data_IF_884251988462
#
_entry.id   IF_884251988462
#
_cell.length_a   1.000
_cell.length_b   1.000
_cell.length_c   1.000
_cell.angle_alpha   90.00
_cell.angle_beta   90.00
_cell.angle_gamma   90.00
#
_symmetry.space_group_name_H-M   'P 1'
#
loop_
_entity.id
_entity.type
_entity.pdbx_description
1 polymer ?
#
# COMPACT_ATOMS: atom_id res chain seq x y z
N UNK A 1 -15.51 -0.88 -17.55
CA UNK A 1 -14.88 -0.29 -19.16
C UNK A 1 -14.83 1.41 -18.84
N UNK A 2 -13.85 1.97 -19.08
CA UNK A 2 -13.44 3.18 -18.65
C UNK A 2 -13.89 4.27 -19.61
N UNK A 3 -14.27 5.30 -19.72
CA UNK A 3 -14.89 6.35 -20.76
C UNK A 3 -13.18 6.95 -21.14
N UNK A 4 -12.69 7.25 -20.39
CA UNK A 4 -11.52 8.57 -20.24
C UNK A 4 -10.66 7.83 -19.78
N UNK A 5 -8.91 8.30 -19.97
CA UNK A 5 -7.73 7.74 -19.58
C UNK A 5 -7.80 9.06 -17.87
N UNK A 6 -8.65 10.02 -17.99
CA UNK A 6 -8.85 10.55 -16.70
C UNK A 6 -9.12 10.09 -16.07
N UNK A 7 -10.58 9.39 -16.42
CA UNK A 7 -11.72 8.34 -15.29
C UNK A 7 -10.35 7.11 -14.89
N UNK A 8 -10.20 6.57 -15.87
CA UNK A 8 -9.37 5.18 -15.58
C UNK A 8 -8.37 5.55 -14.06
N UNK A 9 -7.27 6.87 -14.80
CA UNK A 9 -6.45 7.24 -13.55
C UNK A 9 -7.17 7.47 -12.19
N UNK A 10 -7.81 8.23 -12.36
CA UNK A 10 -8.63 8.17 -10.90
C UNK A 10 -8.92 7.46 -10.06
N UNK A 11 -10.25 6.03 -10.54
CA UNK A 11 -10.01 4.79 -9.97
C UNK A 11 -9.47 4.29 -9.64
N UNK A 12 -8.39 3.78 -10.53
CA UNK A 12 -7.42 3.18 -10.15
C UNK A 12 -6.14 4.25 -9.08
N UNK A 13 -6.33 5.20 -9.07
CA UNK A 13 -5.57 5.69 -7.82
C UNK A 13 -6.02 5.97 -6.36
N UNK A 14 -7.98 5.82 -6.48
CA UNK A 14 -8.40 5.60 -5.86
C UNK A 14 -8.42 4.00 -5.26
N UNK A 15 -8.64 3.21 -5.69
CA UNK A 15 -8.34 1.52 -5.43
C UNK A 15 -6.66 1.60 -4.98
N UNK A 16 -5.84 2.01 -5.23
CA UNK A 16 -4.52 1.82 -4.76
C UNK A 16 -4.57 2.84 -3.31
N UNK A 17 -5.41 3.84 -2.99
CA UNK A 17 -5.27 4.12 -2.01
C UNK A 17 -5.88 3.64 -0.91
N UNK A 18 -7.38 3.09 -0.95
CA UNK A 18 -8.26 2.18 -0.40
C UNK A 18 -7.60 0.88 0.13
N UNK A 19 -6.60 0.10 -0.81
CA UNK A 19 -6.45 -1.15 -0.64
C UNK A 19 -4.61 -0.95 -0.25
N UNK A 20 -4.24 -0.07 -0.34
CA UNK A 20 -2.53 0.32 0.19
C UNK A 20 -2.93 0.84 1.83
N UNK A 21 -3.73 1.98 2.49
CA UNK A 21 -4.03 2.63 3.61
C UNK A 21 -4.86 2.07 3.79
N UNK A 22 -5.86 1.35 3.95
CA UNK A 22 -7.55 1.15 4.55
C UNK A 22 -7.45 -0.09 4.85
N UNK A 23 -7.69 -1.06 3.99
CA UNK A 23 -7.52 -2.25 3.80
C UNK A 23 -6.43 -3.33 4.86
N UNK A 24 -6.37 -3.42 5.92
CA UNK A 24 -5.91 -4.67 6.95
C UNK A 24 -5.66 -6.01 6.34
N UNK A 25 -4.73 -6.41 6.26
CA UNK A 25 -3.93 -7.80 5.52
C UNK A 25 -3.82 -8.49 6.61
N UNK A 26 -4.39 -9.92 7.11
CA UNK A 26 -4.42 -10.61 8.12
C UNK A 26 -2.94 -11.44 7.70
N UNK A 27 -2.45 -11.63 6.48
CA UNK A 27 -0.77 -12.32 6.33
C UNK A 27 0.56 -11.13 6.67
N UNK A 28 -0.11 -10.25 6.92
CA UNK A 28 1.36 -9.17 7.56
C UNK A 28 0.72 -8.68 9.00
N UNK A 29 0.32 -9.45 9.85
CA UNK A 29 -0.22 -9.59 11.30
C UNK A 29 -1.41 -8.61 11.46
N UNK A 30 -2.16 -8.26 10.33
CA UNK A 30 -3.46 -7.46 9.94
C UNK A 30 -3.11 -6.06 9.75
N UNK A 31 -2.13 -5.21 9.58
CA UNK A 31 -1.61 -3.84 9.19
C UNK A 31 -2.11 -3.84 7.69
N UNK A 32 -1.76 -2.74 7.42
CA UNK A 32 -2.29 -2.18 5.71
C UNK A 32 -1.27 -2.46 5.21
N UNK A 33 -0.71 -2.34 4.09
CA UNK A 33 0.17 -2.41 3.02
C UNK A 33 1.25 -1.42 3.11
N UNK A 34 0.64 -0.04 3.38
CA UNK A 34 1.56 1.03 3.88
C UNK A 34 2.12 0.90 5.11
N UNK A 35 1.44 0.66 5.96
CA UNK A 35 1.80 0.78 7.49
C UNK A 35 3.01 -0.59 7.24
N UNK A 36 2.88 -1.67 6.69
CA UNK A 36 4.08 -3.12 6.61
C UNK A 36 5.10 -2.26 6.21
N UNK A 37 4.98 -1.86 5.06
CA UNK A 37 6.13 -1.15 4.28
C UNK A 37 6.71 -0.27 4.62
N UNK A 38 6.06 0.73 5.51
CA UNK A 38 6.74 1.57 6.62
C UNK A 38 7.79 0.98 7.98
N UNK A 39 7.19 0.01 8.45
CA UNK A 39 7.68 -1.24 9.57
C UNK A 39 9.30 -1.69 8.88
N UNK A 40 9.00 -2.23 7.62
CA UNK A 40 10.10 -2.72 6.58
C UNK A 40 11.15 -1.59 6.52
N UNK A 41 10.91 -0.54 6.36
CA UNK A 41 12.07 0.55 6.37
C UNK A 41 12.48 0.97 7.20
N UNK A 42 11.99 0.97 8.37
CA UNK A 42 12.83 1.41 9.71
C UNK A 42 12.99 0.12 10.29
N UNK A 43 13.04 -1.28 10.33
CA UNK A 43 13.64 -1.92 10.72
C UNK A 43 15.22 -2.51 9.57
N UNK A 44 14.85 -1.71 8.03
CA UNK A 44 16.00 -1.91 7.51
C UNK A 44 16.83 -0.66 7.44
N UNK A 45 16.75 0.33 8.00
CA UNK A 45 17.50 1.25 9.24
C UNK A 45 17.73 0.92 9.92
N UNK A 46 17.38 -0.14 10.99
CA UNK A 46 17.69 -0.25 12.11
C UNK A 46 18.76 -1.74 11.91
N UNK A 47 18.75 -2.38 10.96
CA UNK A 47 19.96 -3.46 10.42
C UNK A 47 20.59 -3.39 9.00
N UNK A 48 21.16 -2.60 8.88
CA UNK A 48 21.47 -2.12 7.96
C UNK A 48 22.39 -3.61 6.65
N UNK A 49 22.47 -4.46 7.58
CA UNK A 49 23.41 -5.29 6.85
C UNK A 49 22.93 -6.98 7.58
N UNK A 50 22.13 -7.78 7.16
CA UNK A 50 21.75 -8.89 7.34
C UNK A 50 21.86 -9.38 5.69
#
# INVERSE_FOLDING_TARGET
WFPTLLHARTEIERWRREYNEERPKKAIGGMTPSAYAQQLANNDIINPGL
#
